data_IF_092453651218
#
_entry.id   IF_092453651218
#
_cell.length_a   1.000
_cell.length_b   1.000
_cell.length_c   1.000
_cell.angle_alpha   90.00
_cell.angle_beta   90.00
_cell.angle_gamma   90.00
#
_symmetry.space_group_name_H-M   'P 1'
#
loop_
_entity.id
_entity.type
_entity.pdbx_description
1 polymer ?
#
# COMPACT_ATOMS: atom_id res chain seq x y z
N UNK A 1 -8.26 15.09 -11.79
CA UNK A 1 -6.90 15.08 -12.39
C UNK A 1 -5.70 16.08 -11.62
N UNK A 2 -6.59 17.25 -11.61
CA UNK A 2 -5.40 18.27 -10.86
C UNK A 2 -4.83 18.23 -9.28
N UNK A 3 -6.04 16.92 -8.39
CA UNK A 3 -5.52 16.80 -7.48
C UNK A 3 -4.66 15.79 -7.61
N UNK A 4 -4.44 14.93 -8.01
CA UNK A 4 -3.37 13.43 -8.57
C UNK A 4 -2.31 14.04 -8.96
N UNK A 5 -2.07 15.60 -10.04
CA UNK A 5 -1.02 15.68 -10.50
C UNK A 5 0.01 16.91 -9.35
N UNK A 6 -0.85 17.32 -8.07
CA UNK A 6 -0.49 18.02 -7.08
C UNK A 6 0.29 17.27 -6.35
N UNK A 7 -0.26 15.61 -5.93
CA UNK A 7 0.45 14.73 -5.34
C UNK A 7 1.55 13.88 -5.59
N UNK A 8 1.43 13.83 -6.93
CA UNK A 8 2.55 13.61 -8.05
C UNK A 8 3.86 14.43 -8.19
N UNK A 9 3.40 15.64 -7.86
CA UNK A 9 4.32 16.86 -7.62
C UNK A 9 4.88 16.90 -6.44
N UNK A 10 4.41 15.75 -5.40
CA UNK A 10 4.72 16.30 -4.16
C UNK A 10 3.96 17.97 -3.45
N UNK A 11 3.55 18.24 -4.17
CA UNK A 11 2.93 19.45 -3.70
C UNK A 11 2.09 19.40 -2.51
N UNK A 12 1.20 17.86 -1.95
CA UNK A 12 0.41 17.21 -0.96
C UNK A 12 1.69 15.99 -1.07
N UNK A 13 1.57 15.66 0.56
CA UNK A 13 1.85 14.26 1.08
C UNK A 13 0.90 13.11 1.29
N UNK A 14 -0.40 13.29 1.09
CA UNK A 14 -1.33 12.60 1.16
C UNK A 14 -2.28 12.12 0.44
N UNK A 15 -2.58 11.31 -0.14
CA UNK A 15 -3.71 11.10 -1.20
C UNK A 15 -4.56 10.23 -0.54
N UNK A 16 -6.05 10.49 -0.23
CA UNK A 16 -7.07 9.94 0.32
C UNK A 16 -7.43 9.67 -1.36
N UNK A 17 -8.07 8.36 -1.56
CA UNK A 17 -8.51 7.64 -2.58
C UNK A 17 -9.63 6.40 -2.35
N UNK A 18 -10.56 6.04 -2.96
CA UNK A 18 -10.96 4.81 -2.64
C UNK A 18 -10.97 3.88 -4.13
N UNK A 19 -9.84 4.85 -5.01
CA UNK A 19 -9.74 3.31 -6.27
C UNK A 19 -8.85 4.60 -7.15
N UNK A 20 -7.38 3.83 -7.23
CA UNK A 20 -7.01 4.80 -8.37
C UNK A 20 -7.07 3.85 -9.51
N UNK A 21 -6.99 4.80 -10.75
CA UNK A 21 -7.14 4.18 -12.12
C UNK A 21 -5.74 3.44 -12.15
N UNK A 22 -6.07 2.41 -13.35
CA UNK A 22 -5.48 1.29 -13.35
C UNK A 22 -3.84 1.53 -13.83
N UNK A 23 -3.20 0.67 -13.42
CA UNK A 23 -1.38 -0.18 -13.82
C UNK A 23 -0.55 1.45 -13.90
N UNK A 24 -1.19 2.31 -14.87
CA UNK A 24 0.22 2.79 -15.26
C UNK A 24 -0.03 4.83 -14.78
N UNK A 25 -0.58 5.02 -13.62
CA UNK A 25 -0.12 6.36 -13.26
C UNK A 25 0.41 6.26 -11.75
N UNK A 26 2.07 6.08 -12.15
CA UNK A 26 3.12 5.42 -11.42
C UNK A 26 3.11 7.06 -10.96
N UNK A 27 3.29 6.99 -9.19
CA UNK A 27 3.55 7.56 -8.89
C UNK A 27 5.23 7.56 -7.55
N UNK A 28 6.12 7.34 -8.67
CA UNK A 28 7.79 7.06 -8.12
C UNK A 28 7.94 7.49 -6.54
N UNK A 29 7.44 8.21 -5.56
CA UNK A 29 7.21 8.65 -4.35
C UNK A 29 6.83 8.11 -2.81
N UNK A 30 5.82 7.29 -3.16
CA UNK A 30 5.17 6.57 -2.15
C UNK A 30 5.88 5.76 -1.27
N UNK A 31 6.15 6.28 -0.09
CA UNK A 31 6.51 4.85 0.55
C UNK A 31 6.18 4.15 1.43
N UNK A 32 4.59 4.30 1.76
CA UNK A 32 3.24 3.71 2.68
C UNK A 32 2.13 3.85 2.18
N UNK A 33 1.53 2.72 2.07
CA UNK A 33 -0.14 2.32 1.40
C UNK A 33 -0.88 2.06 2.57
N UNK A 34 -1.85 2.71 3.20
CA UNK A 34 -2.94 2.43 4.22
C UNK A 34 -4.13 1.74 3.34
N UNK A 35 -4.15 0.39 3.75
CA UNK A 35 -5.95 -0.11 3.07
C UNK A 35 -6.73 0.64 4.64
N UNK A 36 -6.98 1.66 4.19
CA UNK A 36 -8.37 1.91 5.44
C UNK A 36 -9.34 0.68 5.70
N UNK A 37 -9.88 0.53 4.72
CA UNK A 37 -10.99 -0.50 3.94
C UNK A 37 -10.54 -1.47 3.64
N UNK A 38 -10.83 -2.82 4.00
CA UNK A 38 -9.99 -4.06 3.27
C UNK A 38 -10.30 -4.25 1.73
N UNK A 39 -9.41 -4.63 0.87
CA UNK A 39 -9.93 -4.53 -0.68
C UNK A 39 -11.02 -5.83 -0.30
N UNK A 40 -11.40 -5.34 -1.70
CA UNK A 40 -12.63 -6.63 -1.98
C UNK A 40 -11.83 -7.52 -2.38
N UNK A 41 -10.71 -7.66 -2.91
CA UNK A 41 -10.33 -9.14 -3.41
C UNK A 41 -8.23 -9.01 -3.57
N UNK A 42 -7.73 -10.08 -3.72
CA UNK A 42 -6.93 -10.19 -3.75
C UNK A 42 -6.10 -9.32 -4.96
N UNK A 43 -6.42 -9.55 -5.86
CA UNK A 43 -5.97 -8.51 -7.20
C UNK A 43 -6.05 -6.93 -7.07
N UNK A 44 -6.69 -7.12 -6.37
CA UNK A 44 -6.89 -5.45 -5.93
C UNK A 44 -6.59 -4.99 -4.66
N UNK A 45 -6.26 -5.75 -3.65
CA UNK A 45 -5.13 -5.81 -2.59
C UNK A 45 -3.59 -5.42 -3.38
N UNK A 46 -3.29 -5.98 -4.76
CA UNK A 46 -2.08 -6.10 -5.06
C UNK A 46 -2.18 -4.99 -5.91
N UNK A 47 -2.80 -4.40 -6.49
CA UNK A 47 -2.77 -3.06 -7.05
C UNK A 47 -2.75 -1.76 -6.33
N UNK A 48 -3.23 -2.03 -5.23
CA UNK A 48 -2.97 -0.93 -4.27
C UNK A 48 -1.66 -1.00 -3.63
N UNK A 49 -1.26 -2.29 -2.84
CA UNK A 49 -0.16 -2.27 -1.93
C UNK A 49 1.32 -2.06 -3.31
N UNK A 50 1.35 -2.49 -4.65
CA UNK A 50 2.69 -2.22 -5.35
C UNK A 50 2.16 -0.69 -6.00
N UNK A 51 1.73 0.57 -5.41
CA UNK A 51 2.04 1.50 -5.33
C UNK A 51 2.95 2.18 -4.53
N UNK A 52 3.60 1.16 -3.33
CA UNK A 52 4.46 1.29 -2.89
C UNK A 52 5.76 0.70 -2.88
N UNK A 53 7.21 1.22 -2.97
CA UNK A 53 8.40 0.45 -3.15
C UNK A 53 8.64 0.08 -4.90
N UNK A 54 8.24 1.03 -5.30
CA UNK A 54 8.45 0.96 -6.93
C UNK A 54 9.57 1.16 -7.50
N UNK A 55 9.81 -0.15 -8.32
CA UNK A 55 11.51 0.29 -9.00
C UNK A 55 12.34 -0.66 -8.12
N UNK A 56 12.00 -1.29 -7.39
CA UNK A 56 12.82 -2.10 -6.42
C UNK A 56 13.48 -1.74 -5.27
N UNK A 57 12.77 -0.23 -4.84
CA UNK A 57 12.54 0.23 -3.81
C UNK A 57 11.81 -0.40 -2.56
N UNK A 58 12.10 -0.05 -1.34
CA UNK A 58 11.94 -0.38 0.08
C UNK A 58 9.94 0.42 -0.26
N UNK A 59 9.06 -0.41 0.34
CA UNK A 59 7.57 -0.03 0.91
C UNK A 59 7.32 -0.42 1.81
N UNK A 60 5.79 0.03 2.74
CA UNK A 60 5.46 -0.57 3.75
C UNK A 60 3.79 -0.58 3.35
N UNK A 61 2.98 -1.36 3.55
CA UNK A 61 1.64 -1.85 3.24
C UNK A 61 1.00 -2.33 4.58
N UNK A 62 -0.11 -1.08 4.89
CA UNK A 62 -1.17 -1.65 6.56
C UNK A 62 -2.32 -1.29 6.04
N UNK A 63 -2.57 -2.81 6.55
CA UNK A 63 -4.12 -2.95 6.30
C UNK A 63 -5.19 -3.32 7.54
N UNK A 64 -5.92 -1.96 7.73
CA UNK A 64 -6.70 -2.81 8.58
C UNK A 64 -7.36 -3.66 8.61
N UNK A 65 -7.84 -4.23 9.51
CA UNK A 65 -8.93 -5.73 9.86
C UNK A 65 -9.94 -5.24 10.65
N UNK A 66 -11.26 -5.22 10.09
CA UNK A 66 -12.27 -4.51 11.25
C UNK A 66 -13.07 -5.95 12.19
N UNK A 67 -13.26 -6.78 10.75
CA UNK A 67 -14.32 -7.93 10.79
C UNK A 67 -13.70 -9.54 10.64
N UNK A 68 -14.54 -10.13 10.44
CA UNK A 68 -14.26 -11.71 10.38
C UNK A 68 -13.89 -12.13 8.51
N UNK A 69 -14.77 -10.95 7.85
CA UNK A 69 -14.72 -11.22 6.31
C UNK A 69 -13.51 -10.71 6.05
N UNK A 70 -13.44 -9.14 6.71
CA UNK A 70 -11.40 -9.10 6.25
C UNK A 70 -10.52 -9.91 6.67
N UNK A 71 -10.50 -10.77 7.48
CA UNK A 71 -10.25 -12.00 7.88
C UNK A 71 -9.74 -12.93 7.26
N UNK A 72 -10.39 -13.00 6.47
CA UNK A 72 -10.75 -14.29 5.63
C UNK A 72 -9.98 -13.95 4.19
N UNK A 73 -10.54 -12.82 3.82
CA UNK A 73 -9.62 -11.70 2.54
C UNK A 73 -7.91 -11.82 3.01
N UNK A 74 -7.33 -11.86 4.24
CA UNK A 74 -6.13 -11.56 4.66
C UNK A 74 -5.58 -13.04 4.64
N UNK A 75 -6.21 -14.19 4.76
CA UNK A 75 -6.47 -15.71 4.66
C UNK A 75 -5.86 -16.02 3.46
N UNK A 76 -6.70 -15.53 2.32
CA UNK A 76 -6.46 -15.65 0.90
C UNK A 76 -5.75 -14.92 0.74
N UNK A 77 -5.10 -13.50 0.70
CA UNK A 77 -3.87 -13.01 0.22
C UNK A 77 -2.78 -13.53 0.56
N UNK A 78 -2.51 -13.71 1.94
CA UNK A 78 -1.51 -14.72 2.29
C UNK A 78 -1.67 -15.93 1.53
N UNK A 79 -2.21 -16.82 1.57
CA UNK A 79 -2.40 -18.11 0.66
C UNK A 79 -2.00 -17.81 -0.63
N UNK A 80 -2.18 -17.05 -1.35
CA UNK A 80 -2.20 -16.68 -2.76
C UNK A 80 -1.12 -16.33 -3.22
N UNK A 81 -0.41 -15.43 -2.33
CA UNK A 81 1.14 -14.59 -2.97
C UNK A 81 2.06 -15.51 -1.87
N UNK A 82 1.97 -16.45 -0.77
CA UNK A 82 3.19 -17.35 -0.34
C UNK A 82 3.80 -16.43 0.38
N UNK A 83 3.14 -15.06 1.20
CA UNK A 83 3.90 -14.05 2.25
C UNK A 83 3.08 -14.23 3.36
N UNK A 84 3.49 -13.94 4.65
CA UNK A 84 3.45 -13.51 5.90
C UNK A 84 3.14 -12.33 6.36
N UNK A 85 1.36 -11.92 6.68
CA UNK A 85 1.60 -10.67 6.73
C UNK A 85 1.19 -10.31 8.23
N UNK A 86 1.77 -10.18 9.05
CA UNK A 86 1.99 -10.07 10.98
C UNK A 86 1.22 -9.11 11.39
N UNK A 87 0.76 -9.02 12.51
CA UNK A 87 0.41 -7.80 13.36
C UNK A 87 1.37 -7.03 13.44
N UNK A 88 0.71 -5.24 12.81
CA UNK A 88 1.28 -4.46 13.33
C UNK A 88 2.27 -4.22 14.57
N UNK A 89 3.77 -4.21 14.58
CA UNK A 89 4.54 -3.91 16.00
C UNK A 89 4.58 -2.96 16.58
N UNK A 90 4.60 -2.11 17.68
CA UNK A 90 4.69 -0.72 18.30
C UNK A 90 5.57 -0.03 17.77
N UNK A 91 6.99 -0.70 17.35
CA UNK A 91 7.68 -0.05 17.32
C UNK A 91 8.40 -0.78 15.25
N UNK A 92 8.27 0.13 14.64
CA UNK A 92 8.74 -0.13 12.93
C UNK A 92 9.82 1.10 12.42
N UNK A 93 11.21 0.34 12.40
CA UNK A 93 12.57 0.87 12.03
C UNK A 93 12.16 1.28 10.44
N UNK A 94 12.36 2.65 10.72
CA UNK A 94 11.89 3.36 9.05
C UNK A 94 12.88 2.95 8.15
N UNK A 95 14.24 2.25 8.13
CA UNK A 95 15.40 1.87 7.35
C UNK A 95 14.41 0.12 6.33
N UNK A 96 13.62 0.04 6.96
CA UNK A 96 12.64 -1.45 6.67
C UNK A 96 11.60 -1.10 5.45
N UNK A 97 11.42 0.16 5.67
CA UNK A 97 10.81 0.44 4.45
C UNK A 97 11.16 1.91 3.63
N UNK A 98 12.08 2.79 3.94
CA UNK A 98 12.28 4.03 3.41
C UNK A 98 13.93 3.69 3.10
N UNK A 99 14.00 3.80 1.68
CA UNK A 99 15.41 4.00 1.29
C UNK A 99 16.26 5.00 1.51
N UNK A 100 16.95 4.81 2.13
CA UNK A 100 18.32 6.09 2.43
C UNK A 100 18.52 6.51 1.19
N UNK A 101 18.10 7.51 0.71
CA UNK A 101 18.79 8.54 -0.24
C UNK A 101 20.08 8.98 -0.55
N UNK A 102 20.94 8.21 -1.32
CA UNK A 102 22.41 8.98 -1.33
C UNK A 102 22.17 10.18 -2.35
#
# INVERSE_FOLDING_TARGET
LARYKEFKECQKRILVATNLFERDMGIDRVNIVFNYDMPEDTDTYLRQVTRAGRLGTKGLAITYVVNESDAAILIEIQSRFEVQITEMSDEINADTYIESRR
#
